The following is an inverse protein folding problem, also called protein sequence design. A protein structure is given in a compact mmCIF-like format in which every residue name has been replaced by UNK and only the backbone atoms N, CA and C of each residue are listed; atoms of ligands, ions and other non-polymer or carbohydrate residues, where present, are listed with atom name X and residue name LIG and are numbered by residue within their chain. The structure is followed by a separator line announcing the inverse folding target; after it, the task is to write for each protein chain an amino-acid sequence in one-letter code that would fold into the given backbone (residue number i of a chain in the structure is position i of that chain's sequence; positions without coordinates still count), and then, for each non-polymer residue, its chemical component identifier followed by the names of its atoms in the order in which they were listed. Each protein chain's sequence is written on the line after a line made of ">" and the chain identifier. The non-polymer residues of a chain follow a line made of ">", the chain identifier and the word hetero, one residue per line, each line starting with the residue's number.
data_IF_157230332168
#
_entry.id   IF_157230332168
#
_cell.length_a   1.000
_cell.length_b   1.000
_cell.length_c   1.000
_cell.angle_alpha   90.00
_cell.angle_beta   90.00
_cell.angle_gamma   90.00
#
_symmetry.space_group_name_H-M   'P 1'
#
loop_
_entity.id
_entity.type
_entity.pdbx_description
1 polymer ?
#
# COMPACT_ATOMS: atom_id res chain seq x y z
N UNK A 1 -16.38 -6.23 -1.53
CA UNK A 1 -15.64 -6.77 -1.06
C UNK A 1 -15.52 -6.39 1.01
N UNK A 2 -14.88 -7.53 1.52
CA UNK A 2 -15.48 -6.77 3.00
C UNK A 2 -14.50 -6.24 3.27
N UNK A 3 -14.85 -5.49 4.70
CA UNK A 3 -14.15 -4.26 5.09
C UNK A 3 -12.63 -5.09 6.07
N UNK A 4 -11.38 -4.45 5.76
CA UNK A 4 -10.36 -4.86 6.35
C UNK A 4 -10.28 -5.18 7.94
N UNK A 5 -10.45 -6.07 8.31
CA UNK A 5 -10.01 -6.84 9.49
C UNK A 5 -9.05 -6.09 10.83
N UNK A 6 -8.74 -5.88 11.63
CA UNK A 6 -8.02 -5.21 12.41
C UNK A 6 -7.95 -5.91 13.50
N UNK A 7 -6.49 -6.98 13.80
CA UNK A 7 -6.33 -7.72 14.76
C UNK A 7 -6.18 -6.77 16.05
N UNK A 8 -7.11 -7.21 16.83
CA UNK A 8 -7.08 -6.77 18.47
C UNK A 8 -6.41 -7.56 19.35
N UNK A 9 -5.86 -8.77 18.78
CA UNK A 9 -5.21 -9.76 20.01
C UNK A 9 -3.74 -10.01 19.39
N UNK A 10 -2.54 -10.16 20.61
CA UNK A 10 -1.09 -10.60 19.72
C UNK A 10 -1.10 -11.59 18.87
N UNK A 11 -2.25 -12.71 19.17
CA UNK A 11 -2.31 -13.83 18.48
C UNK A 11 -2.60 -13.64 16.96
N UNK A 12 -3.49 -12.81 16.27
CA UNK A 12 -4.10 -11.95 15.21
C UNK A 12 -3.32 -11.51 14.23
N UNK A 13 -1.54 -10.96 14.83
CA UNK A 13 -0.45 -9.99 14.42
C UNK A 13 0.00 -10.94 13.61
N UNK A 14 0.64 -11.29 12.37
CA UNK A 14 1.45 -12.04 11.49
C UNK A 14 2.90 -11.41 12.41
N UNK A 15 4.12 -12.74 12.45
CA UNK A 15 4.92 -12.83 13.11
C UNK A 15 6.03 -12.27 12.88
N UNK A 16 6.57 -10.76 13.41
CA UNK A 16 7.21 -9.80 12.84
C UNK A 16 8.49 -9.69 12.92
N UNK A 17 8.99 -10.23 14.25
CA UNK A 17 9.92 -10.17 15.34
C UNK A 17 11.56 -10.61 14.33
N UNK A 18 11.13 -11.43 13.89
CA UNK A 18 12.09 -12.53 12.96
C UNK A 18 11.60 -13.17 11.66
N UNK A 19 12.11 -12.42 10.39
CA UNK A 19 11.48 -12.60 9.36
C UNK A 19 13.03 -13.02 7.84
N UNK A 20 12.81 -13.35 7.10
CA UNK A 20 13.54 -13.40 6.40
C UNK A 20 13.92 -11.94 5.25
N UNK A 21 15.77 -11.70 5.30
CA UNK A 21 16.00 -10.59 4.49
C UNK A 21 15.60 -10.80 2.88
N UNK A 22 15.03 -10.73 2.30
CA UNK A 22 14.80 -10.83 0.96
C UNK A 22 15.17 -9.30 0.08
N UNK A 23 15.42 -9.95 -0.81
CA UNK A 23 16.43 -8.97 -2.20
C UNK A 23 14.54 -8.74 -2.79
N UNK A 24 14.02 -7.49 -3.06
CA UNK A 24 13.24 -6.66 -4.04
C UNK A 24 13.40 -7.36 -5.61
N UNK A 25 12.29 -7.33 -5.88
CA UNK A 25 12.07 -7.87 -7.63
C UNK A 25 12.74 -6.49 -8.04
N UNK A 26 13.85 -6.89 -9.17
CA UNK A 26 14.64 -5.94 -10.14
C UNK A 26 13.45 -5.06 -10.59
N UNK A 27 13.56 -3.71 -10.80
CA UNK A 27 12.95 -2.32 -10.61
C UNK A 27 12.94 -2.28 -12.62
N UNK A 28 11.87 -2.32 -12.88
CA UNK A 28 12.08 -2.36 -14.11
C UNK A 28 12.40 -0.88 -14.96
N UNK A 29 12.97 -1.20 -15.73
CA UNK A 29 14.13 -0.13 -16.96
C UNK A 29 13.34 1.26 -16.59
N UNK A 30 11.50 0.89 -17.50
CA UNK A 30 10.77 2.24 -17.22
C UNK A 30 9.65 2.29 -16.38
N UNK A 31 9.96 2.38 -15.20
CA UNK A 31 9.01 2.36 -13.68
C UNK A 31 8.57 3.55 -13.65
N UNK A 32 7.86 5.24 -14.85
CA UNK A 32 7.35 6.16 -14.55
C UNK A 32 6.41 6.23 -13.89
N UNK A 33 6.12 6.10 -13.00
CA UNK A 33 4.52 6.25 -11.75
C UNK A 33 4.17 7.39 -11.19
N UNK A 34 3.43 7.47 -11.03
CA UNK A 34 2.45 8.50 -10.49
C UNK A 34 2.51 8.37 -9.04
N UNK A 35 2.90 8.95 -7.90
CA UNK A 35 2.25 8.39 -6.64
C UNK A 35 2.12 9.94 -5.41
N UNK A 36 0.89 9.91 -4.99
CA UNK A 36 0.21 10.95 -3.83
C UNK A 36 -1.10 10.86 -3.66
N UNK A 37 -0.98 11.94 -2.62
CA UNK A 37 -2.76 11.65 -2.43
C UNK A 37 -3.40 12.82 -3.47
N UNK A 38 -3.84 12.49 -4.15
CA UNK A 38 -4.99 13.39 -5.51
C UNK A 38 -4.07 13.34 -6.42
N UNK A 39 -2.81 12.31 -6.70
CA UNK A 39 -1.86 12.86 -7.93
C UNK A 39 -2.16 11.68 -8.92
N UNK A 40 -3.01 10.87 -8.42
CA UNK A 40 -3.37 10.07 -9.37
C UNK A 40 -4.15 9.92 -10.80
N UNK A 41 -4.17 10.18 -12.17
CA UNK A 41 -5.13 10.61 -13.17
C UNK A 41 -6.60 10.53 -13.28
N UNK A 42 -7.07 10.85 -13.36
CA UNK A 42 -8.59 10.59 -13.20
C UNK A 42 -8.77 9.58 -14.24
N UNK A 43 -8.41 9.48 -15.78
CA UNK A 43 -8.71 8.82 -16.71
C UNK A 43 -7.67 7.28 -16.36
N UNK A 44 -6.87 6.98 -15.49
CA UNK A 44 -6.61 5.75 -15.07
C UNK A 44 -7.45 5.10 -14.04
N UNK A 45 -8.25 6.03 -13.13
CA UNK A 45 -9.24 5.74 -12.12
C UNK A 45 -10.56 5.14 -12.29
N UNK A 46 -10.81 3.67 -12.29
CA UNK A 46 -12.17 3.20 -12.35
C UNK A 46 -13.72 4.10 -11.92
N UNK A 47 -14.62 4.55 -12.52
CA UNK A 47 -15.34 4.74 -11.79
C UNK A 47 -16.04 4.61 -10.90
N UNK A 48 -15.83 3.00 -10.85
CA UNK A 48 -16.87 2.39 -9.67
C UNK A 48 -16.11 1.69 -8.59
N UNK A 49 -14.97 2.39 -8.50
CA UNK A 49 -13.02 1.85 -7.18
C UNK A 49 -12.72 0.44 -8.05
N UNK A 50 -12.16 -0.05 -7.33
CA UNK A 50 -11.24 -1.10 -7.36
C UNK A 50 -12.13 -2.32 -7.94
N UNK A 51 -12.13 -2.88 -8.86
CA UNK A 51 -13.25 -4.31 -8.70
C UNK A 51 -12.08 -5.36 -8.91
N UNK A 52 -12.20 -6.42 -8.43
CA UNK A 52 -11.22 -7.12 -8.14
C UNK A 52 -9.46 -6.67 -7.82
N UNK A 53 -10.06 -5.76 -6.99
CA UNK A 53 -7.97 -5.79 -6.66
C UNK A 53 -7.55 -6.67 -5.05
N UNK A 54 -6.43 -6.95 -5.46
CA UNK A 54 -5.28 -8.10 -4.63
C UNK A 54 -5.17 -6.96 -3.61
N UNK A 55 -5.60 -7.59 -2.07
CA UNK A 55 -4.69 -7.10 -1.14
C UNK A 55 -3.55 -7.30 -0.68
N UNK A 56 -2.54 -6.05 -0.69
CA UNK A 56 -1.27 -6.20 -0.96
C UNK A 56 -0.53 -6.19 0.61
N UNK A 57 -1.32 -5.70 1.39
CA UNK A 57 -1.17 -5.96 3.39
C UNK A 57 -1.42 -4.53 3.76
N UNK A 58 -1.59 -4.88 5.73
CA UNK A 58 -1.82 -3.46 6.21
C UNK A 58 -0.67 -3.11 7.28
N UNK A 59 -0.53 -1.90 7.07
CA UNK A 59 0.36 -1.19 7.74
C UNK A 59 -0.69 -0.15 8.80
N UNK A 60 0.20 0.17 10.23
CA UNK A 60 -0.06 1.12 11.00
C UNK A 60 0.78 2.16 10.71
N UNK A 61 0.42 3.33 10.99
CA UNK A 61 1.20 4.72 11.02
C UNK A 61 1.06 5.18 12.42
N UNK A 62 1.81 5.30 13.38
CA UNK A 62 1.84 6.03 14.99
C UNK A 62 2.28 7.18 14.77
N UNK A 63 2.18 8.05 15.48
CA UNK A 63 3.22 9.54 15.94
C UNK A 63 3.06 9.75 17.47
N UNK A 64 1.87 9.41 17.91
CA UNK A 64 1.77 9.20 19.29
C UNK A 64 0.33 7.99 19.84
N UNK A 65 0.84 7.59 21.26
CA UNK A 65 -0.12 5.84 21.22
C UNK A 65 -1.94 6.45 21.13
N UNK A 66 -2.20 8.38 20.83
CA UNK A 66 -3.49 8.56 21.03
C UNK A 66 -3.52 8.91 19.01
N UNK A 67 -2.79 9.04 18.11
CA UNK A 67 -2.59 9.33 16.97
C UNK A 67 -2.34 7.96 16.38
N UNK A 68 -3.07 7.44 15.28
CA UNK A 68 -2.64 6.41 14.03
C UNK A 68 -3.52 6.73 13.15
N UNK A 69 -2.88 5.83 11.94
CA UNK A 69 -3.75 5.84 10.93
C UNK A 69 -3.37 4.49 10.33
N UNK A 70 -4.48 3.23 9.90
CA UNK A 70 -4.16 1.90 9.43
C UNK A 70 -4.71 2.55 8.34
N UNK A 71 -3.69 2.09 6.85
CA UNK A 71 -3.81 1.52 6.05
C UNK A 71 -3.43 0.05 5.31
N UNK A 72 -4.68 -0.17 4.31
CA UNK A 72 -4.68 -1.41 3.99
C UNK A 72 -4.55 -1.18 1.91
N UNK A 73 -3.45 -1.28 1.66
CA UNK A 73 -3.10 -1.60 0.37
C UNK A 73 -3.78 -2.41 -0.62
N UNK A 74 -3.72 -2.14 -1.75
CA UNK A 74 -4.42 -3.11 -2.97
C UNK A 74 -4.55 -2.80 -3.83
N UNK A 75 -3.97 -3.57 -5.06
CA UNK A 75 -3.33 -3.00 -6.31
C UNK A 75 -4.50 -3.82 -7.41
N UNK A 76 -5.01 -2.85 -8.33
CA UNK A 76 -5.41 -3.34 -9.50
C UNK A 76 -5.45 -3.18 -10.61
N UNK A 77 -5.72 -4.26 -11.68
CA UNK A 77 -5.24 -3.96 -12.72
C UNK A 77 -5.95 -3.53 -13.56
N UNK A 78 -5.90 -2.30 -13.51
CA UNK A 78 -7.01 -1.57 -14.99
C UNK A 78 -6.43 -1.45 -16.34
N UNK A 79 -7.09 -1.05 -17.41
CA UNK A 79 -7.31 -1.00 -18.75
C UNK A 79 -5.57 -1.17 -19.10
N UNK A 80 -4.93 0.72 -18.67
CA UNK A 80 -3.71 0.66 -19.05
C UNK A 80 -2.56 0.78 -17.77
N UNK A 81 -3.27 0.85 -16.68
CA UNK A 81 -2.27 1.23 -15.30
C UNK A 81 -2.51 0.13 -14.86
N UNK A 82 -1.73 -0.40 -13.95
CA UNK A 82 -1.40 -1.09 -12.42
C UNK A 82 -1.85 0.60 -11.49
N UNK A 83 -2.67 0.05 -9.96
CA UNK A 83 -3.32 1.40 -10.16
C UNK A 83 -3.42 1.30 -7.82
N UNK A 84 -2.41 1.48 -7.19
CA UNK A 84 -2.10 1.47 -6.19
C UNK A 84 -3.64 2.16 -5.39
N UNK A 85 -4.08 1.32 -4.72
CA UNK A 85 -5.07 1.69 -3.99
C UNK A 85 -5.20 1.50 -2.54
N UNK A 86 -5.35 3.13 -1.50
CA UNK A 86 -5.12 2.86 -0.06
C UNK A 86 -6.67 2.74 0.49
N UNK A 87 -6.89 1.69 1.29
CA UNK A 87 -8.39 2.00 1.96
C UNK A 87 -8.18 1.87 3.69
N UNK A 88 -8.97 3.53 3.80
CA UNK A 88 -8.35 4.02 4.81
C UNK A 88 -9.66 3.87 6.00
N UNK A 89 -9.78 4.33 7.27
CA UNK A 89 -10.78 4.56 7.72
C UNK A 89 -11.07 5.99 7.78
N UNK A 90 -12.09 6.77 7.45
CA UNK A 90 -12.44 7.89 7.24
C UNK A 90 -13.56 8.26 8.93
N UNK A 91 -12.71 9.31 9.34
CA UNK A 91 -13.27 9.57 10.90
C UNK A 91 -14.48 10.38 10.75
N UNK A 92 -13.96 11.38 9.34
CA UNK A 92 -15.36 12.23 9.01
C UNK A 92 -16.50 11.73 8.91
N UNK A 93 -16.78 10.87 7.81
CA UNK A 93 -17.53 9.75 7.69
C UNK A 93 -17.84 8.64 8.20
N UNK A 94 -17.07 8.44 9.35
CA UNK A 94 -17.26 6.86 9.93
C UNK A 94 -17.43 5.61 8.98
N UNK A 95 -16.65 5.53 7.96
CA UNK A 95 -16.77 4.40 7.38
C UNK A 95 -15.24 4.15 6.39
N UNK A 96 -14.99 2.98 5.72
CA UNK A 96 -13.97 2.73 5.23
C UNK A 96 -13.96 3.23 3.76
N UNK A 97 -13.25 4.33 3.29
CA UNK A 97 -12.96 4.87 2.13
C UNK A 97 -11.96 4.30 1.11
N UNK A 98 -12.31 4.80 -0.33
CA UNK A 98 -11.13 3.96 -1.39
C UNK A 98 -10.39 4.98 -2.03
N UNK A 99 -9.21 5.20 -1.75
CA UNK A 99 -8.41 6.46 -2.57
C UNK A 99 -7.23 5.44 -3.63
N UNK A 100 -7.20 6.11 -4.58
CA UNK A 100 -6.49 5.28 -5.68
C UNK A 100 -4.81 6.22 -4.84
N UNK A 101 -3.83 6.22 -4.79
CA UNK A 101 -2.65 6.58 -4.53
C UNK A 101 -1.28 7.04 -4.85
N UNK A 102 -0.87 5.74 -6.16
CA UNK A 102 -0.63 5.39 -7.00
C UNK A 102 -0.72 4.31 -8.52
N UNK A 103 0.07 5.33 -9.20
CA UNK A 103 -0.45 4.41 -10.47
C UNK A 103 0.78 4.58 -11.56
N UNK A 104 0.87 3.17 -12.10
CA UNK A 104 2.08 3.29 -13.71
C UNK A 104 1.09 2.99 -14.84
N UNK A 105 1.78 2.68 -15.81
CA UNK A 105 1.58 2.02 -17.06
C UNK A 105 1.81 0.58 -16.95
N UNK A 106 0.26 -0.58 -17.24
CA UNK A 106 1.20 -1.84 -16.81
C UNK A 106 1.77 -2.85 -17.92
N UNK A 107 2.27 -2.10 -19.30
CA UNK A 107 3.07 -2.88 -20.25
C UNK A 107 4.44 -3.19 -19.74
N UNK A 108 4.91 -4.30 -19.89
CA UNK A 108 6.09 -4.48 -19.68
C UNK A 108 6.29 -4.82 -17.92
N UNK A 109 5.40 -4.45 -17.21
CA UNK A 109 5.78 -4.35 -15.89
C UNK A 109 4.47 -5.22 -15.11
N UNK A 110 5.72 -6.43 -14.58
CA UNK A 110 4.75 -7.77 -13.85
C UNK A 110 3.61 -7.46 -12.42
N UNK A 111 3.11 -7.99 -11.79
CA UNK A 111 2.29 -7.87 -10.94
C UNK A 111 3.31 -7.92 -9.20
N UNK A 112 4.25 -8.41 -9.59
CA UNK A 112 4.66 -8.29 -8.14
C UNK A 112 5.85 -7.16 -8.45
N UNK A 113 6.10 -6.57 -9.54
CA UNK A 113 6.77 -5.51 -9.82
C UNK A 113 5.87 -4.36 -9.13
N UNK A 114 4.91 -4.58 -9.94
CA UNK A 114 3.83 -3.33 -9.73
C UNK A 114 3.19 -2.86 -7.80
N UNK A 115 3.29 -3.91 -7.21
CA UNK A 115 2.90 -3.95 -6.27
C UNK A 115 4.16 -3.50 -5.33
N UNK A 116 4.88 -3.51 -5.25
CA UNK A 116 6.59 -3.71 -4.60
C UNK A 116 6.31 -2.29 -4.99
N UNK A 117 6.83 -1.63 -6.32
CA UNK A 117 7.31 -0.39 -6.67
C UNK A 117 6.61 0.92 -6.76
N UNK A 118 5.07 0.31 -6.97
CA UNK A 118 3.86 1.45 -6.27
C UNK A 118 4.05 1.92 -4.93
N UNK A 119 3.96 1.07 -4.08
CA UNK A 119 3.88 0.92 -2.46
C UNK A 119 4.85 1.46 -2.24
N UNK A 120 6.37 1.69 -2.89
CA UNK A 120 7.25 2.02 -2.66
C UNK A 120 7.53 3.64 -2.78
N UNK A 121 7.09 3.56 -3.95
CA UNK A 121 6.93 5.17 -4.61
C UNK A 121 5.97 6.04 -3.41
N UNK A 122 4.74 5.39 -3.58
CA UNK A 122 3.94 5.78 -2.03
C UNK A 122 4.50 6.34 -0.31
N UNK A 123 5.39 5.45 -0.63
CA UNK A 123 5.83 5.80 0.77
C UNK A 123 7.12 6.78 1.10
N UNK A 124 7.50 6.63 -0.08
CA UNK A 124 8.96 7.77 -0.21
C UNK A 124 8.29 8.83 -0.46
N UNK A 125 6.69 9.01 -1.22
CA UNK A 125 6.16 10.82 -1.30
C UNK A 125 5.52 11.03 0.38
N UNK A 126 5.26 9.56 1.14
CA UNK A 126 4.56 10.40 2.48
C UNK A 126 5.56 10.27 3.36
N UNK A 127 6.84 10.25 3.15
CA UNK A 127 8.21 10.69 4.35
C UNK A 127 8.59 12.02 3.88
N UNK A 128 8.35 12.38 2.38
CA UNK A 128 8.48 13.08 2.06
C UNK A 128 7.72 14.55 2.28
N UNK A 129 6.68 14.69 2.49
CA UNK A 129 5.08 15.42 2.47
C UNK A 129 4.80 15.35 3.47
N UNK A 130 4.66 14.45 4.60
CA UNK A 130 4.68 14.40 5.98
C UNK A 130 5.23 13.82 7.01
N UNK A 131 6.88 13.88 7.14
CA UNK A 131 8.23 13.58 8.18
C UNK A 131 7.70 12.38 8.99
N UNK A 132 6.90 11.11 8.21
CA UNK A 132 6.32 9.73 8.84
C UNK A 132 7.74 8.98 8.61
N UNK A 133 8.86 8.87 9.65
CA UNK A 133 9.76 8.20 9.24
C UNK A 133 9.23 6.63 8.84
N UNK A 134 8.48 5.84 9.06
CA UNK A 134 8.37 4.57 8.89
C UNK A 134 6.73 4.52 9.48
N UNK A 135 6.20 3.07 8.77
CA UNK A 135 5.25 2.50 9.44
C UNK A 135 5.61 1.78 10.92
N UNK A 136 4.83 2.02 11.76
CA UNK A 136 5.02 1.17 13.23
C UNK A 136 5.14 -0.49 13.18
N UNK A 137 4.04 -1.14 12.68
CA UNK A 137 2.63 -2.28 12.87
C UNK A 137 2.73 -2.87 11.25
N UNK A 138 3.33 -3.91 11.27
CA UNK A 138 1.94 -4.68 9.97
C UNK A 138 0.79 -4.91 10.82
N UNK A 139 0.12 -5.40 10.14
CA UNK A 139 -1.27 -5.65 11.11
C UNK A 139 -1.68 -6.86 10.18
N UNK A 140 -1.14 -7.21 9.04
CA UNK A 140 -1.99 -8.63 8.19
C UNK A 140 -1.42 -8.58 7.03
N UNK A 141 -0.92 -9.38 6.28
CA UNK A 141 0.10 -10.12 5.41
C UNK A 141 -1.22 -10.16 3.96
N UNK A 142 -0.52 -9.78 3.09
CA UNK A 142 -1.71 -9.82 1.82
C UNK A 142 -1.11 -11.19 0.59
N UNK A 143 -0.89 -10.21 -0.77
CA UNK A 143 0.24 -10.28 -1.54
C UNK A 143 1.44 -10.19 -1.34
N UNK A 144 1.66 -9.47 -0.27
CA UNK A 144 3.27 -9.23 0.31
C UNK A 144 2.96 -9.90 1.59
N UNK A 145 4.50 -10.69 2.09
CA UNK A 145 4.05 -10.92 3.21
C UNK A 145 4.79 -10.07 4.29
N UNK A 146 5.41 -10.38 5.50
CA UNK A 146 5.83 -9.57 6.49
C UNK A 146 7.31 -9.21 5.86
N UNK A 147 8.03 -10.02 5.25
CA UNK A 147 9.33 -9.87 4.77
C UNK A 147 9.34 -8.99 3.41
N UNK A 148 8.45 -8.76 2.80
CA UNK A 148 8.80 -8.00 1.49
C UNK A 148 8.17 -6.48 2.15
N UNK A 149 6.83 -6.45 2.77
CA UNK A 149 6.37 -5.34 3.52
C UNK A 149 7.45 -4.70 3.76
N UNK A 150 8.55 -5.15 4.78
CA UNK A 150 10.03 -4.81 5.15
C UNK A 150 10.75 -4.31 4.57
N UNK A 151 11.25 -5.32 3.29
CA UNK A 151 11.80 -5.03 2.42
C UNK A 151 11.76 -3.66 1.56
N UNK A 152 10.45 -3.40 1.33
CA UNK A 152 9.70 -2.07 0.64
C UNK A 152 9.90 -0.67 1.51
N UNK A 153 9.85 -1.08 2.93
CA UNK A 153 10.33 0.24 3.79
C UNK A 153 11.48 0.08 3.92
N UNK A 154 13.07 -1.05 4.16
CA UNK A 154 14.01 -0.12 4.29
C UNK A 154 14.84 0.68 2.53
N UNK A 155 13.65 0.70 1.62
CA UNK A 155 14.51 1.08 0.40
C UNK A 155 13.44 2.86 0.92
N UNK A 156 12.49 2.85 1.62
CA UNK A 156 12.36 4.60 2.32
C UNK A 156 13.04 5.01 3.31
#
# INVERSE_FOLDING_TARGET
>A
MQNPIIPMRPEQFPQQRVYEVLTLPQRPESFNCIAGFGEVPQDAVPKNGPRSAICLGQVEWAWSPMHNRIDVYYLHRGRRYWILWNRYWSEDWYKWEWQPVACVHHKGISEKQAAVYLLMAFWQNQAHERECDKFHWINGEGYLCVAELKAVAREV
#
